data_IF_962481187230
#
_entry.id   IF_962481187230
#
_cell.length_a   1.000
_cell.length_b   1.000
_cell.length_c   1.000
_cell.angle_alpha   90.00
_cell.angle_beta   90.00
_cell.angle_gamma   90.00
#
_symmetry.space_group_name_H-M   'P 1'
#
loop_
_entity.id
_entity.type
_entity.pdbx_description
1 polymer ?
#
# COMPACT_ATOMS: atom_id res chain seq x y z
N UNK A 1 -5.54 -4.60 -4.77
CA UNK A 1 -5.12 -3.26 -3.19
C UNK A 1 -5.86 -4.32 -2.34
N UNK A 2 -4.44 -4.27 -1.71
CA UNK A 2 -5.16 -4.67 -0.11
C UNK A 2 -5.25 -4.02 0.48
N UNK A 3 -6.36 -4.20 1.82
CA UNK A 3 -6.79 -3.63 2.76
C UNK A 3 -6.82 -4.51 4.16
N UNK A 4 -6.34 -3.89 5.31
CA UNK A 4 -6.00 -4.28 6.02
C UNK A 4 -6.41 -3.56 7.80
N UNK A 5 -6.87 -4.51 8.79
CA UNK A 5 -7.24 -3.50 9.57
C UNK A 5 -5.92 -3.39 10.96
N UNK A 6 -4.95 -4.08 10.44
CA UNK A 6 -3.82 -3.98 11.35
C UNK A 6 -2.94 -2.75 10.45
N UNK A 7 -2.31 -2.50 11.06
CA UNK A 7 -1.34 -1.03 10.26
C UNK A 7 -0.48 -2.43 9.46
N UNK A 8 -0.88 -3.35 8.93
CA UNK A 8 0.17 -3.94 8.52
C UNK A 8 -0.30 -5.01 7.37
N UNK A 9 0.10 -5.53 5.87
CA UNK A 9 -0.18 -6.33 4.70
C UNK A 9 0.76 -6.80 4.20
N UNK A 10 0.96 -8.07 3.87
CA UNK A 10 1.61 -8.38 2.99
C UNK A 10 1.28 -8.83 2.06
N UNK A 11 1.56 -8.22 0.65
CA UNK A 11 0.91 -8.33 -1.07
C UNK A 11 2.09 -9.62 -1.47
N UNK A 12 1.34 -10.52 -1.83
CA UNK A 12 2.16 -11.38 -2.73
C UNK A 12 1.87 -11.49 -4.35
N UNK A 13 2.66 -11.84 -4.92
CA UNK A 13 2.49 -12.54 -6.15
C UNK A 13 2.86 -11.22 -7.02
N UNK A 14 3.86 -10.20 -6.76
CA UNK A 14 4.02 -9.30 -7.33
C UNK A 14 5.13 -9.67 -8.58
N UNK A 15 5.02 -9.43 -9.85
CA UNK A 15 6.03 -9.37 -10.85
C UNK A 15 7.69 -9.15 -10.04
N UNK A 16 8.49 -10.03 -10.72
CA UNK A 16 10.10 -9.81 -10.38
C UNK A 16 10.70 -8.86 -11.68
N UNK A 17 11.60 -8.49 -11.09
CA UNK A 17 12.29 -7.76 -11.55
C UNK A 17 11.42 -6.20 -12.46
N UNK A 18 10.26 -5.89 -11.08
CA UNK A 18 9.31 -4.83 -11.88
C UNK A 18 9.50 -3.88 -10.48
N UNK A 19 10.17 -2.49 -10.65
CA UNK A 19 9.56 -1.20 -9.90
C UNK A 19 8.18 -0.78 -9.09
N UNK A 20 8.32 -1.18 -8.27
CA UNK A 20 6.58 -1.11 -7.61
C UNK A 20 6.50 -0.21 -6.34
N UNK A 21 5.44 1.13 -6.73
CA UNK A 21 5.80 2.19 -5.85
C UNK A 21 4.12 1.69 -4.55
N UNK A 22 4.17 2.18 -3.71
CA UNK A 22 3.38 2.04 -2.93
C UNK A 22 2.85 3.13 -1.64
N UNK A 23 1.58 3.24 -1.83
CA UNK A 23 1.55 4.32 -0.41
C UNK A 23 0.04 3.64 0.35
N UNK A 24 0.20 4.24 1.66
CA UNK A 24 -0.71 3.75 2.22
C UNK A 24 -1.79 5.17 2.31
N UNK A 25 -3.08 4.75 2.70
CA UNK A 25 -4.45 5.44 2.35
C UNK A 25 -5.10 4.81 4.11
N UNK A 26 -5.56 6.12 5.00
CA UNK A 26 -6.27 5.63 6.20
C UNK A 26 -7.50 6.08 5.62
N UNK A 27 -8.56 5.28 6.00
CA UNK A 27 -9.75 4.93 6.11
C UNK A 27 -11.01 5.32 7.04
N UNK A 28 -11.87 5.83 7.22
CA UNK A 28 -12.36 6.05 8.17
C UNK A 28 -14.25 6.21 7.48
N UNK A 29 -15.18 6.34 8.84
CA UNK A 29 -16.39 6.75 8.30
C UNK A 29 -16.45 8.12 7.15
N UNK A 30 -15.78 9.46 7.38
CA UNK A 30 -15.85 10.09 6.96
C UNK A 30 -15.19 9.98 5.56
N UNK A 31 -14.72 8.87 4.84
CA UNK A 31 -14.01 8.76 3.63
C UNK A 31 -12.44 8.53 3.75
N UNK A 32 -11.67 8.44 2.85
CA UNK A 32 -10.37 8.40 3.01
C UNK A 32 -9.65 9.53 3.10
N UNK A 33 -8.27 9.31 3.78
CA UNK A 33 -7.25 10.45 4.38
C UNK A 33 -6.29 11.01 3.01
N UNK A 34 -5.58 12.08 3.64
CA UNK A 34 -4.10 12.05 2.47
C UNK A 34 -3.55 10.83 2.58
N UNK A 35 -3.24 10.15 1.10
CA UNK A 35 -2.19 9.21 1.08
C UNK A 35 -0.71 9.88 1.91
N UNK A 36 -0.25 8.79 2.16
CA UNK A 36 1.59 8.54 2.99
C UNK A 36 2.46 9.03 1.61
N UNK A 37 3.55 9.62 2.41
CA UNK A 37 4.56 9.19 1.27
C UNK A 37 4.83 8.09 0.46
N UNK A 38 5.19 8.24 -0.76
CA UNK A 38 5.69 6.67 -1.78
C UNK A 38 6.68 5.78 -1.63
N UNK A 39 7.05 4.85 -0.96
CA UNK A 39 8.21 4.14 -1.15
C UNK A 39 7.97 3.64 -2.20
N UNK A 40 9.65 2.94 -2.68
CA UNK A 40 9.90 2.39 -4.11
C UNK A 40 10.39 0.78 -3.71
N UNK A 41 10.10 -0.15 -4.33
CA UNK A 41 10.47 -1.31 -3.69
C UNK A 41 10.37 -2.11 -5.41
N UNK A 42 12.13 -2.52 -5.56
CA UNK A 42 12.14 -3.39 -6.72
C UNK A 42 12.01 -4.96 -6.29
N UNK A 43 11.39 -5.87 -6.47
CA UNK A 43 11.53 -7.19 -6.55
C UNK A 43 12.43 -8.27 -6.85
#
# INVERSE_FOLDING_TARGET
MGSTVEPAITLYNQESGTELNYRVLAVNRAGEGNPSATVTAVL
#
